data_IF_465330999552
#
_entry.id   IF_465330999552
#
_cell.length_a   1.000
_cell.length_b   1.000
_cell.length_c   1.000
_cell.angle_alpha   90.00
_cell.angle_beta   90.00
_cell.angle_gamma   90.00
#
_symmetry.space_group_name_H-M   'P 1'
#
loop_
_entity.id
_entity.type
_entity.pdbx_description
1 polymer ?
#
# COMPACT_ATOMS: atom_id res chain seq x y z
N UNK A 1 5.88 -1.26 -8.19
CA UNK A 1 4.15 -1.07 -8.92
C UNK A 1 2.95 -1.63 -8.09
N UNK A 2 3.00 -2.78 -7.82
CA UNK A 2 1.84 -3.41 -6.87
C UNK A 2 1.45 -2.38 -6.03
N UNK A 3 2.39 -1.79 -5.31
CA UNK A 3 1.57 -1.32 -3.50
C UNK A 3 1.11 0.00 -4.34
N UNK A 4 1.44 0.40 -4.93
CA UNK A 4 1.33 1.69 -5.36
C UNK A 4 -0.41 1.19 -6.18
N UNK A 5 -0.66 0.78 -6.67
CA UNK A 5 -1.69 0.46 -7.77
C UNK A 5 -2.69 -0.09 -6.89
N UNK A 6 -2.39 -0.75 -5.49
CA UNK A 6 -3.04 -1.50 -5.08
C UNK A 6 -3.51 -0.54 -4.13
N UNK A 7 -3.25 0.42 -4.04
CA UNK A 7 -3.71 1.50 -2.73
C UNK A 7 -4.10 2.37 -3.31
N UNK A 8 -4.04 2.40 -4.62
CA UNK A 8 -4.59 3.66 -6.16
C UNK A 8 -6.03 2.67 -5.90
N UNK A 9 -6.63 1.71 -6.15
CA UNK A 9 -7.96 0.68 -6.73
C UNK A 9 -8.49 0.93 -5.15
N UNK A 10 -7.99 0.41 -4.40
CA UNK A 10 -8.56 0.49 -2.35
C UNK A 10 -9.28 1.78 -2.54
N UNK A 11 -8.46 2.90 -2.44
CA UNK A 11 -8.98 4.15 -2.45
C UNK A 11 -10.19 4.90 -3.43
N UNK A 12 -10.09 4.65 -4.49
CA UNK A 12 -11.13 4.55 -5.28
C UNK A 12 -12.35 3.52 -5.17
N UNK A 13 -12.26 2.49 -4.91
CA UNK A 13 -13.11 1.69 -3.89
C UNK A 13 -14.12 2.60 -3.02
N UNK A 14 -12.95 3.01 -2.07
CA UNK A 14 -13.33 3.39 -0.30
C UNK A 14 -13.86 4.80 -1.12
N UNK A 15 -13.99 5.54 -2.30
CA UNK A 15 -14.56 6.78 -2.44
C UNK A 15 -16.55 6.26 -2.50
N UNK A 16 -15.72 5.49 -3.78
CA UNK A 16 -17.38 4.90 -3.95
C UNK A 16 -18.29 4.12 -2.83
N UNK A 17 -17.73 3.82 -2.08
CA UNK A 17 -18.34 3.10 -0.76
C UNK A 17 -18.72 4.43 0.09
N UNK A 18 -17.86 5.75 -0.04
CA UNK A 18 -18.55 6.46 0.90
C UNK A 18 -19.94 7.32 0.89
N UNK A 19 -19.64 7.51 -1.30
CA UNK A 19 -20.81 8.24 -1.77
C UNK A 19 -21.83 7.27 -2.05
N UNK A 20 -21.73 5.65 -1.33
CA UNK A 20 -23.26 4.91 -1.62
C UNK A 20 -23.88 4.56 0.20
N UNK A 21 -23.18 4.95 0.88
CA UNK A 21 -23.04 5.40 2.16
C UNK A 21 -24.31 6.32 2.69
N UNK A 22 -24.12 7.83 2.08
CA UNK A 22 -24.75 8.59 2.20
C UNK A 22 -26.06 8.69 1.61
N UNK A 23 -26.73 7.69 0.73
CA UNK A 23 -27.63 7.58 0.54
C UNK A 23 -28.55 6.71 0.67
N UNK A 24 -28.13 6.14 1.67
CA UNK A 24 -28.28 4.63 2.08
C UNK A 24 -28.83 3.64 1.52
N UNK A 25 -28.28 3.42 0.22
CA UNK A 25 -29.23 3.01 -1.05
C UNK A 25 -28.46 1.19 -0.35
N UNK A 26 -27.56 0.45 0.46
CA UNK A 26 -26.83 -0.85 0.30
C UNK A 26 -26.40 -1.32 1.51
N UNK A 27 -26.18 -2.50 1.52
CA UNK A 27 -25.45 -2.80 2.75
C UNK A 27 -24.19 -2.21 3.06
N UNK A 28 -24.95 -1.75 4.68
CA UNK A 28 -23.57 -0.25 5.07
C UNK A 28 -22.50 -1.38 5.85
N UNK A 29 -22.70 -2.46 6.30
CA UNK A 29 -21.62 -3.20 7.02
C UNK A 29 -20.05 -3.38 5.61
N UNK A 30 -21.30 -4.20 4.41
CA UNK A 30 -19.71 -3.97 3.26
C UNK A 30 -19.51 -2.75 2.79
N UNK A 31 -20.28 -1.78 3.43
CA UNK A 31 -19.44 -0.38 2.41
C UNK A 31 -18.62 0.24 3.74
N UNK A 32 -18.95 -0.08 4.76
CA UNK A 32 -17.82 0.39 5.70
C UNK A 32 -17.12 -0.74 5.71
N UNK A 33 -16.67 -1.99 5.59
CA UNK A 33 -15.48 -2.93 5.19
C UNK A 33 -14.75 -2.51 4.41
N UNK A 34 -15.03 -1.59 3.51
CA UNK A 34 -14.21 -1.37 1.96
C UNK A 34 -13.54 -0.09 2.67
N UNK A 35 -13.78 0.63 3.24
CA UNK A 35 -13.17 2.00 3.72
C UNK A 35 -12.44 1.45 4.39
N UNK A 36 -12.55 0.68 5.65
CA UNK A 36 -11.43 0.12 6.78
C UNK A 36 -10.28 -0.69 6.30
N UNK A 37 -10.82 -1.54 4.99
CA UNK A 37 -9.80 -2.09 4.33
C UNK A 37 -8.84 -1.18 3.67
N UNK A 38 -9.68 -0.35 3.15
CA UNK A 38 -8.02 0.69 2.29
C UNK A 38 -7.52 1.60 3.03
N UNK A 39 -7.89 1.70 4.42
CA UNK A 39 -7.22 2.34 5.51
C UNK A 39 -6.03 1.54 5.77
N UNK A 40 -6.30 0.30 5.94
CA UNK A 40 -5.90 -1.00 6.64
C UNK A 40 -4.40 -0.89 5.19
N UNK A 41 -4.38 -1.27 4.06
CA UNK A 41 -3.61 -0.78 3.30
C UNK A 41 -2.53 0.01 2.96
N UNK A 42 -3.24 1.12 3.33
CA UNK A 42 -2.72 2.55 3.54
C UNK A 42 -1.36 2.48 4.49
N UNK A 43 -1.94 2.03 5.74
CA UNK A 43 -1.46 2.28 7.11
C UNK A 43 -0.40 0.90 6.74
N UNK A 44 -0.30 0.00 6.67
CA UNK A 44 0.23 -0.74 6.53
C UNK A 44 0.97 -1.87 5.59
N UNK A 45 0.25 -1.30 4.11
CA UNK A 45 1.05 -2.48 2.96
C UNK A 45 1.64 -1.29 2.33
N UNK A 46 0.93 0.19 1.93
CA UNK A 46 1.69 1.16 1.20
C UNK A 46 2.88 0.77 1.49
N UNK A 47 3.17 1.38 2.60
CA UNK A 47 4.73 1.88 3.29
C UNK A 47 6.04 0.91 2.73
N UNK A 48 5.42 -0.23 2.30
CA UNK A 48 6.69 -1.55 2.25
C UNK A 48 6.86 -0.76 0.53
N UNK A 49 6.55 -0.43 0.14
CA UNK A 49 6.88 0.37 -1.23
C UNK A 49 8.03 1.37 -0.60
N UNK A 50 8.26 2.15 0.08
CA UNK A 50 9.59 2.65 0.54
C UNK A 50 10.30 2.29 0.77
N UNK A 51 10.46 0.92 1.54
CA UNK A 51 11.58 -0.41 1.61
C UNK A 51 12.06 -0.57 0.10
N UNK A 52 11.13 -1.00 -0.93
CA UNK A 52 12.08 -1.58 -1.64
C UNK A 52 12.19 -0.28 -2.76
N UNK A 53 11.78 0.58 -2.73
CA UNK A 53 12.82 1.79 -3.50
C UNK A 53 13.93 2.12 -2.55
N UNK A 54 14.48 2.36 -1.72
CA UNK A 54 15.61 2.39 -0.67
C UNK A 54 16.48 1.42 -0.86
N UNK A 55 15.98 -0.14 -0.90
CA UNK A 55 16.66 -1.18 -1.42
C UNK A 55 17.42 -0.81 -3.35
N UNK A 56 16.09 -0.57 -3.71
CA UNK A 56 16.61 -0.46 -5.28
C UNK A 56 17.75 0.38 -5.69
N UNK A 57 17.81 1.90 -4.67
CA UNK A 57 18.63 2.92 -4.74
C UNK A 57 19.50 2.57 -3.98
N UNK A 58 19.87 2.12 -2.72
CA UNK A 58 21.30 2.21 -1.99
C UNK A 58 21.68 0.58 -1.99
N UNK A 59 20.75 -0.24 -2.46
CA UNK A 59 21.60 -1.58 -2.19
C UNK A 59 22.77 -2.12 -2.80
N UNK A 60 23.29 -1.65 -3.86
CA UNK A 60 24.36 -2.06 -4.53
C UNK A 60 25.69 -1.91 -3.68
N UNK A 61 25.79 -0.34 -3.52
CA UNK A 61 26.47 0.28 -2.55
C UNK A 61 26.78 -0.43 -1.96
N UNK A 62 25.82 -0.91 -0.60
CA UNK A 62 26.36 -2.17 0.49
C UNK A 62 27.09 -3.28 -0.09
N UNK A 63 26.47 -3.62 -1.44
CA UNK A 63 27.12 -4.93 -1.25
C UNK A 63 28.90 -4.69 -1.85
N UNK A 64 29.02 -3.28 -2.61
CA UNK A 64 29.94 -3.10 -3.25
C UNK A 64 31.49 -2.63 -2.33
N UNK A 65 30.99 -2.04 -0.69
CA UNK A 65 31.58 -1.58 0.41
C UNK A 65 31.90 -3.12 1.49
N UNK A 66 31.32 -4.00 1.07
CA UNK A 66 31.33 -5.09 1.78
C UNK A 66 32.94 -6.03 1.44
N UNK A 67 33.42 -6.07 2.75
CA UNK A 67 34.86 -6.65 2.46
C UNK A 67 34.93 -8.15 1.93
N UNK A 68 35.28 -8.39 0.80
CA UNK A 68 35.24 -9.61 0.36
C UNK A 68 36.64 -10.15 1.59
N UNK A 69 36.14 -11.36 2.08
CA UNK A 69 36.83 -12.55 2.94
C UNK A 69 37.94 -13.45 2.62
N UNK A 70 37.84 -13.42 1.35
CA UNK A 70 38.53 -14.10 0.41
C UNK A 70 39.97 -13.20 -0.09
N UNK A 71 41.08 -12.65 1.20
CA UNK A 71 42.38 -12.55 1.11
C UNK A 71 43.20 -12.95 2.49
#
# INVERSE_FOLDING_TARGET
LGYLIGSWLMNKSKSKAIEKLNIKESDQDFLKSKIVSADFYDTHILPRSNLHLNIVSNGSKVVFETLDSNV
#
